data_IF_692529767441
#
_entry.id   IF_692529767441
#
_cell.length_a   1.000
_cell.length_b   1.000
_cell.length_c   1.000
_cell.angle_alpha   90.00
_cell.angle_beta   90.00
_cell.angle_gamma   90.00
#
_symmetry.space_group_name_H-M   'P 1'
#
loop_
_entity.id
_entity.type
_entity.pdbx_description
1 polymer ?
#
# COMPACT_ATOMS: atom_id res chain seq x y z
N UNK A 1 13.62 5.43 -19.01
CA UNK A 1 12.62 6.90 -18.94
C UNK A 1 11.52 6.92 -17.75
N UNK A 2 11.78 7.94 -17.33
CA UNK A 2 10.95 8.26 -16.06
C UNK A 2 9.26 8.74 -16.29
N UNK A 3 8.51 8.32 -15.72
CA UNK A 3 7.12 8.58 -15.97
C UNK A 3 6.86 10.33 -15.97
N UNK A 4 7.62 10.82 -14.90
CA UNK A 4 8.20 12.05 -14.90
C UNK A 4 8.76 13.25 -16.21
N UNK A 5 9.70 12.22 -17.27
CA UNK A 5 9.94 12.58 -18.28
C UNK A 5 9.19 12.49 -19.17
N UNK A 6 8.25 11.70 -19.45
CA UNK A 6 6.83 11.55 -20.75
C UNK A 6 6.34 12.35 -20.18
N UNK A 7 6.12 12.42 -19.07
CA UNK A 7 5.00 14.31 -18.72
C UNK A 7 5.23 15.34 -19.36
N UNK A 8 6.54 15.14 -18.95
CA UNK A 8 7.57 16.75 -19.29
C UNK A 8 7.15 16.81 -20.64
N UNK A 9 7.90 15.77 -21.39
CA UNK A 9 8.49 16.25 -23.00
C UNK A 9 6.88 15.98 -23.22
N UNK A 10 5.98 15.40 -23.53
CA UNK A 10 4.48 15.44 -23.52
C UNK A 10 3.40 17.12 -23.13
N UNK A 11 3.78 17.46 -21.70
CA UNK A 11 3.78 18.55 -21.77
C UNK A 11 4.37 20.03 -22.78
N UNK A 12 5.52 19.90 -23.13
CA UNK A 12 6.46 20.41 -24.04
C UNK A 12 5.93 20.63 -25.55
N UNK A 13 5.94 19.21 -25.78
CA UNK A 13 5.42 18.71 -26.96
C UNK A 13 3.80 19.35 -27.62
N UNK A 14 2.67 19.20 -26.55
CA UNK A 14 1.91 19.86 -26.77
C UNK A 14 1.29 21.32 -26.19
N UNK A 15 2.34 21.97 -26.15
CA UNK A 15 2.27 23.46 -24.69
C UNK A 15 0.97 23.22 -24.02
N UNK A 16 1.16 22.31 -22.96
CA UNK A 16 0.21 22.08 -22.01
C UNK A 16 1.13 22.13 -21.17
N UNK A 17 0.34 22.18 -19.27
CA UNK A 17 1.16 22.21 -17.80
C UNK A 17 1.38 20.59 -17.99
N UNK A 18 2.41 20.16 -17.03
CA UNK A 18 2.04 19.11 -16.89
C UNK A 18 1.10 18.10 -15.94
N UNK A 19 0.40 19.12 -15.28
CA UNK A 19 -0.75 18.20 -15.35
C UNK A 19 -1.94 17.67 -15.90
N UNK A 20 -2.60 19.23 -16.86
CA UNK A 20 -3.05 18.81 -18.31
C UNK A 20 -2.40 17.96 -19.22
N UNK A 21 -1.45 17.83 -19.43
CA UNK A 21 -0.64 16.77 -20.50
C UNK A 21 -0.39 15.60 -19.99
N UNK A 22 -0.25 14.81 -18.22
CA UNK A 22 -0.81 13.57 -17.95
C UNK A 22 -2.42 13.62 -18.18
N UNK A 23 -3.64 14.62 -17.52
CA UNK A 23 -4.58 14.08 -17.79
C UNK A 23 -5.45 14.05 -19.39
N UNK A 24 -4.46 14.64 -20.34
CA UNK A 24 -4.84 13.72 -21.82
C UNK A 24 -4.19 13.07 -21.92
N UNK A 25 -2.88 12.71 -21.54
CA UNK A 25 -2.57 11.25 -22.06
C UNK A 25 -3.40 9.92 -21.19
N UNK A 26 -4.01 10.11 -20.17
CA UNK A 26 -4.51 9.50 -19.64
C UNK A 26 -5.88 8.85 -20.34
N UNK A 27 -6.70 10.27 -20.73
CA UNK A 27 -7.85 9.64 -21.22
C UNK A 27 -7.59 9.43 -23.00
N UNK A 28 -6.13 9.43 -23.48
CA UNK A 28 -6.16 8.95 -25.19
C UNK A 28 -6.38 10.64 -25.62
N UNK A 29 -6.27 11.30 -25.21
CA UNK A 29 -6.59 12.45 -26.00
C UNK A 29 -5.45 13.21 -26.93
N UNK A 30 -4.15 13.30 -26.21
CA UNK A 30 -2.91 13.33 -26.86
C UNK A 30 -2.33 12.00 -27.39
N UNK A 31 -1.65 11.83 -28.39
CA UNK A 31 -0.75 10.59 -28.58
C UNK A 31 1.08 10.74 -27.57
N UNK A 32 1.73 9.86 -26.92
CA UNK A 32 2.70 10.15 -26.37
C UNK A 32 3.48 8.53 -27.15
N UNK A 33 5.12 9.42 -27.28
CA UNK A 33 5.91 7.99 -27.92
C UNK A 33 6.25 7.24 -26.24
N UNK A 34 5.96 7.56 -25.33
CA UNK A 34 6.07 6.78 -24.01
C UNK A 34 4.76 6.06 -23.43
N UNK A 35 5.14 5.00 -23.10
CA UNK A 35 4.24 4.37 -22.19
C UNK A 35 3.75 4.50 -20.83
N UNK A 36 2.51 4.96 -20.91
CA UNK A 36 1.77 5.39 -19.40
C UNK A 36 1.02 4.88 -18.89
N UNK A 37 1.59 4.02 -17.51
CA UNK A 37 0.90 2.96 -16.93
C UNK A 37 0.59 3.42 -15.70
N UNK A 38 -0.80 3.56 -15.61
CA UNK A 38 -1.61 3.99 -14.48
C UNK A 38 -2.04 2.80 -13.52
N UNK A 39 -1.38 2.94 -12.10
CA UNK A 39 -2.15 1.73 -11.13
C UNK A 39 -3.31 2.27 -10.71
N UNK A 40 -4.08 1.98 -10.77
CA UNK A 40 -5.38 2.32 -10.05
C UNK A 40 -5.83 0.85 -8.95
N UNK A 41 -6.43 1.29 -7.52
CA UNK A 41 -7.10 0.45 -6.52
C UNK A 41 -8.22 0.68 -6.68
N UNK A 42 -9.09 0.14 -6.68
CA UNK A 42 -10.30 0.12 -6.91
C UNK A 42 -11.36 -1.54 -6.02
N UNK A 43 -12.40 -1.13 -5.31
CA UNK A 43 -13.20 -1.96 -4.72
C UNK A 43 -14.14 -2.28 -5.95
N UNK A 44 -14.12 -3.86 -6.40
CA UNK A 44 -14.45 -4.70 -7.35
C UNK A 44 -16.25 -5.22 -6.84
N UNK A 45 -16.56 -5.40 -5.41
CA UNK A 45 -17.77 -5.39 -5.23
C UNK A 45 -18.68 -4.44 -4.64
N UNK A 46 -18.27 -3.15 -5.16
CA UNK A 46 -19.03 -2.10 -5.08
C UNK A 46 -19.67 -1.34 -5.86
N UNK A 47 -20.43 -0.78 -6.16
CA UNK A 47 -21.19 -0.59 -6.86
C UNK A 47 -20.97 1.43 -6.91
N UNK A 48 -20.53 1.82 -8.08
CA UNK A 48 -19.69 3.25 -7.84
C UNK A 48 -18.78 3.55 -6.81
N UNK A 49 -17.91 2.83 -6.63
CA UNK A 49 -16.92 2.77 -5.85
C UNK A 49 -15.88 3.85 -6.04
N UNK A 50 -15.38 4.68 -5.50
CA UNK A 50 -14.30 5.63 -5.91
C UNK A 50 -12.65 4.98 -6.11
N UNK A 51 -11.77 5.32 -6.77
CA UNK A 51 -10.63 4.60 -6.97
C UNK A 51 -9.78 5.01 -6.63
N UNK A 52 -8.60 4.55 -6.23
CA UNK A 52 -6.82 5.71 -6.09
C UNK A 52 -6.26 4.87 -6.85
N UNK A 53 -5.76 6.65 -7.51
CA UNK A 53 -4.55 6.47 -8.69
C UNK A 53 -3.25 6.67 -7.91
N UNK A 54 -2.31 5.77 -8.40
CA UNK A 54 -1.08 6.01 -7.82
C UNK A 54 -0.35 6.78 -8.44
N UNK A 55 -0.21 7.81 -6.79
CA UNK A 55 0.88 9.38 -7.58
C UNK A 55 -0.48 10.44 -7.54
N UNK A 56 -1.77 9.70 -7.72
CA UNK A 56 -2.69 10.83 -7.97
C UNK A 56 -3.44 11.12 -6.77
N UNK A 57 -3.91 9.73 -5.89
CA UNK A 57 -4.50 9.86 -4.48
C UNK A 57 -6.08 9.30 -5.57
N UNK A 58 -7.45 10.35 -4.32
CA UNK A 58 -8.47 9.18 -4.54
C UNK A 58 -9.23 9.99 -5.58
N UNK A 59 -10.09 9.30 -6.38
CA UNK A 59 -10.76 10.25 -7.33
C UNK A 59 -12.32 9.69 -7.15
N UNK A 60 -13.46 10.02 -8.03
CA UNK A 60 -14.25 9.89 -7.82
C UNK A 60 -14.85 8.61 -8.88
N UNK A 61 -15.73 8.00 -8.08
CA UNK A 61 -16.07 6.78 -9.51
C UNK A 61 -16.72 7.31 -10.67
N UNK A 62 -17.27 8.08 -10.94
CA UNK A 62 -17.38 8.83 -12.43
C UNK A 62 -15.81 8.91 -13.05
N UNK A 63 -15.23 9.68 -12.44
CA UNK A 63 -13.70 9.33 -12.98
C UNK A 63 -13.02 7.88 -13.37
N UNK A 64 -13.23 7.14 -12.32
CA UNK A 64 -12.83 5.94 -12.14
C UNK A 64 -13.46 5.45 -13.34
N UNK A 65 -14.30 5.61 -13.84
CA UNK A 65 -15.77 4.83 -14.28
C UNK A 65 -14.89 5.39 -16.16
N UNK A 66 -14.34 6.47 -16.18
CA UNK A 66 -13.74 6.95 -17.79
C UNK A 66 -12.52 6.06 -17.74
N UNK A 67 -12.13 5.43 -16.83
CA UNK A 67 -10.42 5.18 -17.19
C UNK A 67 -10.69 3.50 -17.42
N UNK A 68 -10.67 3.36 -18.62
CA UNK A 68 -10.83 1.70 -18.67
C UNK A 68 -9.10 0.82 -18.27
N UNK A 69 -9.33 -0.47 -17.90
CA UNK A 69 -8.19 -0.93 -17.33
C UNK A 69 -8.20 -1.62 -18.43
N UNK A 70 -6.43 -1.77 -18.68
CA UNK A 70 -6.09 -2.83 -19.51
C UNK A 70 -5.55 -4.13 -19.24
N UNK A 71 -5.28 -4.21 -17.85
CA UNK A 71 -5.58 -5.58 -17.47
C UNK A 71 -5.87 -5.13 -15.82
N UNK A 72 -6.67 -6.01 -15.26
CA UNK A 72 -6.91 -6.25 -13.47
C UNK A 72 -6.29 -7.72 -12.63
N UNK A 73 -6.21 -7.18 -11.84
CA UNK A 73 -5.27 -8.05 -10.65
C UNK A 73 -6.09 -7.99 -9.51
N UNK A 74 -6.57 -8.96 -9.17
CA UNK A 74 -6.74 -9.39 -7.48
C UNK A 74 -6.18 -9.23 -6.68
N UNK A 75 -6.41 -8.02 -5.72
CA UNK A 75 -5.51 -7.60 -4.42
C UNK A 75 -5.66 -8.69 -3.53
N UNK A 76 -6.88 -9.29 -3.07
CA UNK A 76 -7.63 -10.46 -2.07
C UNK A 76 -6.45 -11.87 -2.30
N UNK A 77 -6.51 -12.17 -4.14
CA UNK A 77 -5.62 -13.16 -4.29
C UNK A 77 -3.78 -12.83 -3.70
N UNK A 78 -3.78 -11.44 -4.16
CA UNK A 78 -2.10 -11.34 -3.97
C UNK A 78 -1.83 -11.10 -2.73
N UNK A 79 -3.11 -11.20 -1.38
CA UNK A 79 -3.07 -10.72 -0.29
C UNK A 79 -2.47 -12.15 0.55
N UNK A 80 -2.72 -12.92 0.13
CA UNK A 80 -3.10 -14.60 0.32
C UNK A 80 -1.88 -15.00 -0.31
N UNK A 81 -1.17 -14.69 -1.15
CA UNK A 81 -0.21 -15.18 -2.26
C UNK A 81 1.44 -15.22 -1.40
N UNK A 82 2.17 -16.37 -1.05
CA UNK A 82 3.00 -16.47 -0.98
C UNK A 82 4.44 -17.03 -2.11
N UNK A 83 5.82 -16.74 -1.71
CA UNK A 83 6.71 -17.46 -2.65
C UNK A 83 7.92 -17.83 -1.95
N UNK A 84 8.31 -18.82 -2.13
CA UNK A 84 9.78 -19.34 -2.05
C UNK A 84 11.00 -18.55 -2.16
N UNK A 85 10.71 -17.96 -3.56
CA UNK A 85 11.79 -16.70 -4.09
C UNK A 85 12.07 -15.40 -3.16
N UNK A 86 13.09 -15.18 -3.24
CA UNK A 86 13.81 -14.13 -2.19
C UNK A 86 12.99 -12.24 -3.42
N UNK A 87 13.06 -12.63 -4.67
CA UNK A 87 12.65 -11.51 -5.28
C UNK A 87 11.46 -11.67 -5.15
N UNK A 88 10.41 -10.34 -5.08
CA UNK A 88 9.15 -10.25 -4.56
C UNK A 88 8.48 -10.20 -6.05
N UNK A 89 7.27 -11.00 -6.07
CA UNK A 89 6.93 -11.56 -7.30
C UNK A 89 6.30 -10.36 -7.67
N UNK A 90 5.76 -9.55 -8.45
CA UNK A 90 4.99 -8.19 -8.84
C UNK A 90 3.55 -8.00 -8.42
N UNK A 91 2.94 -9.30 -8.31
CA UNK A 91 1.41 -9.04 -7.87
C UNK A 91 1.71 -8.95 -6.16
N UNK A 92 2.28 -9.68 -5.38
CA UNK A 92 2.72 -9.33 -4.05
C UNK A 92 3.15 -7.97 -3.65
N UNK A 93 3.92 -7.45 -4.65
CA UNK A 93 4.61 -5.80 -4.67
C UNK A 93 3.70 -5.10 -4.59
N UNK A 94 2.73 -5.59 -5.88
CA UNK A 94 1.67 -4.24 -5.83
C UNK A 94 0.58 -4.31 -4.52
N UNK A 95 0.69 -5.51 -4.20
CA UNK A 95 -0.74 -5.37 -2.73
C UNK A 95 0.63 -5.09 -1.91
N UNK A 96 1.49 -4.85 -1.16
CA UNK A 96 2.52 -4.02 -0.09
C UNK A 96 2.49 -2.61 -0.46
N UNK A 97 2.75 -2.45 -1.79
CA UNK A 97 2.57 -1.00 -2.09
C UNK A 97 1.31 -0.53 -1.49
N UNK A 98 0.22 -0.87 -2.08
CA UNK A 98 -1.58 -0.50 -1.91
C UNK A 98 -1.64 -0.54 -0.65
N UNK A 99 -1.28 -1.37 0.63
CA UNK A 99 -0.99 -1.53 1.83
C UNK A 99 -0.60 -0.45 2.42
N UNK A 100 0.72 -0.54 2.15
CA UNK A 100 1.54 0.78 2.70
C UNK A 100 1.13 2.10 2.61
N UNK A 101 1.07 2.26 1.03
CA UNK A 101 1.25 3.82 0.69
C UNK A 101 2.36 4.29 0.29
N UNK A 102 3.22 3.95 2.07
CA UNK A 102 4.52 5.02 1.82
C UNK A 102 5.80 4.36 2.75
N UNK A 103 6.83 4.66 2.54
CA UNK A 103 7.72 3.64 3.87
C UNK A 103 7.44 3.66 5.38
N UNK A 104 7.42 2.88 5.48
CA UNK A 104 7.07 2.15 7.04
C UNK A 104 7.68 2.59 8.27
N UNK A 105 8.62 3.54 7.58
CA UNK A 105 9.78 3.99 8.64
C UNK A 105 8.92 4.93 9.86
N UNK A 106 8.88 5.43 10.73
CA UNK A 106 7.94 6.45 11.22
C UNK A 106 8.00 8.01 11.02
N UNK A 107 7.44 8.77 10.15
CA UNK A 107 7.93 10.24 9.57
C UNK A 107 8.10 10.03 8.32
N UNK A 108 8.03 8.87 7.61
CA UNK A 108 9.00 8.75 6.50
C UNK A 108 7.59 9.15 5.03
N UNK A 109 7.47 9.62 4.46
CA UNK A 109 6.83 9.92 3.42
C UNK A 109 7.14 9.62 2.04
N UNK A 110 8.14 8.99 1.94
CA UNK A 110 9.12 8.23 0.50
C UNK A 110 7.84 7.45 0.06
N UNK A 111 7.00 7.40 -1.51
CA UNK A 111 6.15 6.71 -1.59
C UNK A 111 6.30 5.37 -2.01
N UNK A 112 5.76 4.37 -1.45
CA UNK A 112 5.94 3.07 -1.30
C UNK A 112 6.19 1.97 -2.64
N UNK A 113 6.15 2.53 -3.92
CA UNK A 113 6.74 2.29 -5.18
C UNK A 113 8.01 3.25 -5.15
N UNK A 114 8.44 3.63 -4.50
CA UNK A 114 9.77 3.72 -4.78
C UNK A 114 10.98 3.28 -3.43
N UNK A 115 10.19 2.04 -2.77
CA UNK A 115 11.00 1.21 -1.60
C UNK A 115 10.87 0.15 -1.97
N UNK A 116 12.12 -0.57 -1.54
CA UNK A 116 12.27 -2.33 -1.23
C UNK A 116 10.99 -2.83 -0.63
N UNK A 117 11.19 -4.29 -1.12
CA UNK A 117 10.32 -4.76 0.12
C UNK A 117 10.91 -5.77 0.93
N UNK A 118 11.21 -5.06 1.95
CA UNK A 118 12.18 -5.95 2.91
C UNK A 118 10.94 -6.55 4.41
N UNK A 119 11.98 -7.39 4.11
CA UNK A 119 11.04 -9.00 4.89
C UNK A 119 11.22 -9.05 6.47
N UNK A 120 10.43 -9.13 7.30
CA UNK A 120 10.43 -9.09 8.63
C UNK A 120 11.24 -10.17 9.56
N UNK A 121 10.11 -11.63 8.72
CA UNK A 121 11.64 -12.68 8.66
C UNK A 121 12.56 -12.48 7.66
N UNK A 122 13.81 -12.50 7.66
CA UNK A 122 14.65 -12.84 6.84
C UNK A 122 14.60 -13.88 5.90
N UNK A 123 14.17 -13.89 4.65
CA UNK A 123 14.59 -14.76 3.73
C UNK A 123 15.54 -16.09 4.37
N UNK A 124 16.66 -15.72 4.50
CA UNK A 124 17.40 -16.43 5.04
C UNK A 124 17.33 -17.58 6.37
N UNK A 125 16.37 -16.81 6.90
CA UNK A 125 16.34 -17.64 8.37
C UNK A 125 14.62 -18.04 7.61
N UNK A 126 14.24 -18.57 6.59
CA UNK A 126 13.18 -19.43 6.00
C UNK A 126 12.15 -18.27 6.39
N UNK A 127 11.90 -17.29 5.79
CA UNK A 127 11.09 -16.05 5.79
C UNK A 127 10.09 -15.96 4.41
N UNK A 128 9.31 -16.36 4.55
CA UNK A 128 8.64 -16.20 3.07
C UNK A 128 8.54 -14.96 2.24
N UNK A 129 8.62 -14.67 1.32
CA UNK A 129 7.89 -13.57 0.40
C UNK A 129 6.69 -13.48 0.11
N UNK A 130 5.73 -12.60 0.91
CA UNK A 130 4.56 -13.15 1.22
C UNK A 130 4.13 -11.39 1.64
N UNK A 131 2.73 -10.81 1.45
CA UNK A 131 2.53 -9.71 2.14
C UNK A 131 2.13 -9.91 3.42
N UNK A 132 2.19 -10.49 4.33
CA UNK A 132 2.23 -10.57 5.44
C UNK A 132 3.61 -10.43 6.32
N UNK A 133 4.75 -11.15 5.37
CA UNK A 133 6.22 -10.52 5.96
C UNK A 133 6.74 -9.90 5.38
N UNK A 134 6.25 -9.10 3.94
CA UNK A 134 7.19 -7.71 3.62
C UNK A 134 6.19 -6.27 4.29
N UNK A 135 7.45 -5.58 4.01
CA UNK A 135 7.30 -4.00 4.60
C UNK A 135 8.14 -3.80 3.55
N UNK A 136 7.18 -2.22 2.98
CA UNK A 136 7.56 -0.87 2.17
C UNK A 136 8.71 -0.12 3.18
N UNK A 137 9.88 -0.16 2.70
CA UNK A 137 11.46 0.54 3.03
C UNK A 137 12.14 1.26 2.24
N UNK A 138 12.35 2.41 2.31
CA UNK A 138 13.05 3.62 1.02
C UNK A 138 14.60 2.72 1.70
N UNK A 139 15.46 3.27 0.60
CA UNK A 139 16.85 2.68 0.66
C UNK A 139 17.62 3.06 2.42
N UNK A 140 17.15 4.38 2.53
CA UNK A 140 18.14 4.52 3.47
C UNK A 140 17.45 4.12 4.89
N UNK A 141 16.10 3.68 4.84
CA UNK A 141 15.34 3.34 6.45
C UNK A 141 15.92 1.57 6.22
N UNK A 142 16.04 0.95 5.03
CA UNK A 142 16.16 -0.15 4.47
C UNK A 142 17.58 -0.25 5.53
N UNK A 143 18.91 0.47 4.78
CA UNK A 143 19.84 0.54 5.32
C UNK A 143 20.04 0.15 6.57
N UNK A 144 19.57 1.45 7.45
CA UNK A 144 19.35 1.35 8.88
C UNK A 144 18.84 0.30 9.76
N UNK A 145 17.99 -0.59 9.10
CA UNK A 145 17.65 -1.85 10.09
C UNK A 145 18.38 -2.80 9.73
N UNK A 146 19.08 -2.93 8.53
CA UNK A 146 20.14 -3.83 7.96
C UNK A 146 21.21 -3.84 9.06
N UNK A 147 21.59 -2.20 8.77
CA UNK A 147 23.03 -2.64 10.06
C UNK A 147 22.61 -2.42 11.61
N UNK A 148 21.60 -2.79 11.76
CA UNK A 148 21.14 -3.07 13.58
C UNK A 148 20.61 -2.08 14.01
N UNK A 149 20.83 -0.38 13.22
CA UNK A 149 19.81 0.28 14.04
C UNK A 149 18.79 0.50 14.20
N UNK A 150 17.61 -0.67 14.00
CA UNK A 150 16.49 -0.89 14.55
C UNK A 150 16.03 -1.94 14.15
N UNK A 151 14.84 -2.45 15.05
CA UNK A 151 14.16 -3.62 14.80
C UNK A 151 12.61 -2.92 14.67
N UNK A 152 11.56 -4.56 13.75
CA UNK A 152 10.41 -4.04 14.21
C UNK A 152 9.34 -5.17 13.72
N UNK A 153 8.73 -5.38 15.15
CA UNK A 153 7.53 -6.48 14.80
C UNK A 153 6.32 -5.74 14.12
N UNK A 154 5.99 -6.71 13.05
CA UNK A 154 4.45 -6.53 12.28
C UNK A 154 3.50 -7.38 12.32
N UNK A 155 2.74 -6.94 12.47
CA UNK A 155 1.16 -7.56 12.70
C UNK A 155 1.10 -8.40 10.83
N UNK A 156 0.89 -9.17 10.97
CA UNK A 156 0.79 -10.29 9.49
C UNK A 156 -0.56 -10.11 8.84
N UNK A 157 -1.95 -9.32 9.99
CA UNK A 157 -3.21 -9.74 9.16
C UNK A 157 -3.27 -8.19 9.08
N UNK A 158 -2.65 -7.50 10.07
CA UNK A 158 -2.94 -5.43 9.75
C UNK A 158 -1.99 -5.39 8.80
N UNK A 159 -0.77 -5.32 9.25
CA UNK A 159 0.48 -4.47 8.64
C UNK A 159 0.82 -3.60 9.21
N UNK A 160 0.23 -3.59 10.40
CA UNK A 160 0.51 -2.97 11.57
C UNK A 160 2.25 -3.16 11.98
N UNK A 161 2.47 -1.52 12.66
CA UNK A 161 4.29 -1.84 12.89
C UNK A 161 4.53 -1.45 13.91
N UNK A 162 5.43 -1.85 14.98
CA UNK A 162 5.88 -1.40 16.12
C UNK A 162 7.14 -1.79 15.96
N UNK A 163 7.90 -0.64 15.68
CA UNK A 163 9.75 -0.35 15.65
C UNK A 163 10.16 -0.67 17.28
N UNK A 164 11.52 -0.90 17.43
CA UNK A 164 12.11 -0.88 18.27
C UNK A 164 13.77 -0.50 17.87
N UNK A 165 13.78 0.59 18.64
CA UNK A 165 15.16 1.29 18.77
C UNK A 165 16.25 1.21 19.34
N UNK A 166 17.41 1.22 18.92
CA UNK A 166 19.07 0.24 19.60
C UNK A 166 19.02 1.34 21.27
N UNK A 167 18.65 2.84 21.05
CA UNK A 167 18.38 3.89 22.64
C UNK A 167 17.29 3.30 23.21
N UNK A 168 16.54 1.99 23.06
CA UNK A 168 15.61 1.75 23.51
C UNK A 168 14.36 2.33 23.57
N UNK A 169 13.79 3.46 22.72
CA UNK A 169 12.69 3.75 22.03
C UNK A 169 11.26 3.12 21.62
N UNK A 170 10.26 3.44 21.16
CA UNK A 170 9.38 2.16 20.73
C UNK A 170 8.54 3.51 19.71
N UNK A 171 8.49 3.24 18.29
CA UNK A 171 7.03 3.47 17.59
C UNK A 171 6.33 2.56 16.93
N UNK A 172 5.13 3.07 16.79
CA UNK A 172 4.20 2.75 16.11
C UNK A 172 3.90 2.94 14.65
N UNK A 173 3.29 2.46 13.84
CA UNK A 173 3.20 2.90 12.57
C UNK A 173 2.26 2.43 11.53
N UNK A 174 1.23 2.55 11.45
CA UNK A 174 -0.11 2.00 10.32
C UNK A 174 -0.01 1.91 9.11
N UNK A 175 -0.19 0.95 8.17
CA UNK A 175 -0.24 1.17 7.02
C UNK A 175 -1.30 2.80 6.30
N UNK A 176 -1.25 2.98 5.28
CA UNK A 176 -1.52 4.25 4.76
C UNK A 176 -2.10 4.08 3.59
N UNK A 177 -1.85 3.41 2.93
CA UNK A 177 -2.56 3.15 1.59
C UNK A 177 -3.66 2.83 1.28
N UNK A 178 -4.19 2.40 -0.28
CA UNK A 178 -5.75 2.49 -0.33
C UNK A 178 -6.12 0.80 0.48
N UNK A 179 -5.49 0.29 0.01
CA UNK A 179 -5.50 -1.37 0.95
C UNK A 179 -5.40 -2.10 2.24
N UNK A 180 -5.05 -0.64 2.99
CA UNK A 180 -4.57 -0.75 4.61
C UNK A 180 -5.94 -1.27 4.79
N UNK A 181 -5.89 -2.36 6.35
CA UNK A 181 -7.14 -2.40 6.63
C UNK A 181 -7.69 -1.58 7.34
N UNK A 182 -9.11 -1.03 7.39
CA UNK A 182 -9.71 -0.31 8.18
C UNK A 182 -10.25 -0.52 9.34
N UNK A 183 -10.63 -1.70 9.10
CA UNK A 183 -11.17 -2.90 10.57
C UNK A 183 -10.49 -3.44 11.32
N UNK A 184 -10.09 -2.65 12.17
CA UNK A 184 -8.99 -2.96 13.13
C UNK A 184 -9.22 -3.82 14.56
N UNK A 185 -9.50 -4.88 15.19
CA UNK A 185 -9.99 -5.63 15.68
C UNK A 185 -10.15 -4.90 17.69
N UNK A 186 -9.09 -4.48 17.18
CA UNK A 186 -8.83 -3.29 18.42
C UNK A 186 -9.45 -1.93 18.84
N UNK A 187 -9.99 -1.32 17.26
CA UNK A 187 -11.01 -0.36 17.21
C UNK A 187 -11.92 -0.08 17.56
N UNK A 188 -12.36 -1.71 17.70
CA UNK A 188 -13.51 -1.64 18.62
C UNK A 188 -13.68 -0.19 19.35
N UNK A 189 -14.38 0.38 19.28
CA UNK A 189 -14.65 2.18 20.10
C UNK A 189 -14.87 1.14 21.81
N UNK A 190 -14.31 1.86 22.56
CA UNK A 190 -14.67 1.45 24.16
C UNK A 190 -15.78 0.96 24.05
N UNK A 191 -16.98 1.75 23.80
CA UNK A 191 -18.30 1.43 23.66
C UNK A 191 -18.74 0.41 23.14
N UNK A 192 -17.72 -0.17 22.11
CA UNK A 192 -18.59 -1.36 21.29
C UNK A 192 -17.38 -2.78 22.38
N UNK A 193 -16.69 -2.75 22.59
CA UNK A 193 -16.21 -3.67 23.40
C UNK A 193 -16.70 -3.67 24.94
N UNK A 194 -17.22 -2.66 25.51
CA UNK A 194 -17.92 -2.64 26.51
C UNK A 194 -19.21 -3.05 26.47
N UNK A 195 -20.00 -2.96 25.40
CA UNK A 195 -21.28 -3.92 24.70
C UNK A 195 -21.02 -5.42 24.24
N UNK A 196 -20.32 -5.25 23.71
CA UNK A 196 -19.58 -7.16 23.86
C UNK A 196 -19.59 -7.70 25.17
N UNK A 197 -18.57 -7.10 26.17
CA UNK A 197 -18.76 -7.61 27.00
C UNK A 197 -19.81 -7.66 27.92
N UNK A 198 -20.85 -6.75 27.83
CA UNK A 198 -22.14 -6.94 28.41
C UNK A 198 -22.73 -8.24 27.92
N UNK A 199 -22.84 -7.89 26.42
CA UNK A 199 -23.45 -9.26 25.99
C UNK A 199 -22.90 -10.46 26.14
N UNK A 200 -21.60 -10.50 26.30
CA UNK A 200 -21.05 -11.88 26.74
C UNK A 200 -21.33 -12.59 28.45
N UNK A 201 -21.55 -11.33 29.71
CA UNK A 201 -21.62 -11.46 30.79
C UNK A 201 -23.25 -12.20 30.91
N UNK A 202 -24.38 -11.20 30.32
CA UNK A 202 -25.99 -12.15 30.23
C UNK A 202 -25.93 -12.99 29.72
N UNK A 203 -25.18 -13.72 28.72
CA UNK A 203 -25.48 -14.65 28.08
C UNK A 203 -24.92 -16.02 29.20
N UNK A 204 -23.91 -15.35 30.18
CA UNK A 204 -22.96 -16.43 31.15
C UNK A 204 -24.14 -16.62 32.29
N UNK A 205 -24.80 -15.76 32.78
CA UNK A 205 -26.10 -15.55 33.48
C UNK A 205 -27.36 -16.24 32.94
N UNK A 206 -27.50 -16.28 32.21
CA UNK A 206 -29.25 -16.92 31.28
C UNK A 206 -28.95 -18.60 30.93
N UNK A 207 -27.56 -19.09 30.95
CA UNK A 207 -27.12 -20.76 31.09
C UNK A 207 -26.79 -21.21 32.50
#
# INVERSE_FOLDING_TARGET
MCIRDSVSKAAEEHNLTKAEALAKLILGEIESRAKVVLHMYRAHDQEAAPAFIRGFGWVSPETADSLRPTQTRDMDLAKRMESESYVTPPLIGAYVEGRDGVCRWPGCNRPAENCQKDHRIDHAQGGKTAGSNLASLCQHHHNIKTDGGAFYIMDPHTGDIVWLFDDGRWEYDEPQGPLAPRNKNWALTVGQAIAARRAAAKERNDS
#
